data_IF_625564580592
#
_entry.id   IF_625564580592
#
_cell.length_a   1.000
_cell.length_b   1.000
_cell.length_c   1.000
_cell.angle_alpha   90.00
_cell.angle_beta   90.00
_cell.angle_gamma   90.00
#
_symmetry.space_group_name_H-M   'P 1'
#
loop_
_entity.id
_entity.type
_entity.pdbx_description
1 polymer ?
#
# COMPACT_ATOMS: atom_id res chain seq x y z
N UNK A 1 12.14 6.70 -0.65
CA UNK A 1 10.93 5.80 -0.83
C UNK A 1 10.60 5.68 0.22
N UNK A 2 9.57 6.48 0.49
CA UNK A 2 8.58 5.67 1.93
C UNK A 2 7.64 4.69 1.99
N UNK A 3 7.62 3.77 2.60
CA UNK A 3 6.76 2.60 2.35
C UNK A 3 5.86 2.77 3.94
N UNK A 4 4.41 2.80 3.61
CA UNK A 4 3.65 2.66 5.00
C UNK A 4 3.35 1.17 4.72
N UNK A 5 3.10 0.47 5.62
CA UNK A 5 3.34 -0.84 5.71
C UNK A 5 4.35 -1.78 5.53
N UNK A 6 5.46 -1.86 5.92
CA UNK A 6 6.71 -2.80 5.35
C UNK A 6 6.22 -4.45 5.70
N UNK A 7 5.19 -5.07 5.55
CA UNK A 7 4.63 -6.29 5.15
C UNK A 7 5.09 -6.98 4.45
N UNK A 8 5.09 -8.07 3.52
CA UNK A 8 5.44 -9.11 2.32
C UNK A 8 5.56 -8.16 0.79
N UNK A 9 4.07 -7.75 0.92
CA UNK A 9 4.31 -6.60 -0.28
C UNK A 9 5.17 -5.70 -0.38
N UNK A 10 5.00 -4.79 0.81
CA UNK A 10 5.83 -3.41 1.00
C UNK A 10 7.59 -3.74 1.32
N UNK A 11 8.16 -4.56 1.10
CA UNK A 11 9.44 -5.22 1.41
C UNK A 11 9.67 -5.89 0.19
N UNK A 12 8.95 -6.09 -0.67
CA UNK A 12 9.52 -6.65 -2.30
C UNK A 12 9.56 -5.32 -2.85
N UNK A 13 8.70 -4.69 -2.58
CA UNK A 13 8.76 -3.05 -2.88
C UNK A 13 10.29 -2.72 -2.56
N UNK A 14 10.56 -2.56 -1.28
CA UNK A 14 11.59 -1.64 -0.85
C UNK A 14 13.16 -2.62 -1.30
N UNK A 15 13.02 -4.04 -1.62
CA UNK A 15 14.24 -4.41 -2.36
C UNK A 15 14.37 -4.01 -3.58
N UNK A 16 13.21 -3.78 -4.71
CA UNK A 16 13.65 -3.35 -5.87
C UNK A 16 14.14 -1.41 -6.12
N UNK A 17 13.42 -1.29 -5.20
CA UNK A 17 13.93 0.64 -4.81
C UNK A 17 15.33 0.36 -4.40
N UNK A 18 15.92 -0.04 -3.61
CA UNK A 18 17.26 -0.28 -3.14
C UNK A 18 17.95 -0.89 -4.50
N UNK A 19 17.75 -1.47 -5.43
CA UNK A 19 18.09 -1.86 -6.96
C UNK A 19 18.01 -0.45 -7.91
N UNK A 20 17.24 0.31 -7.59
CA UNK A 20 17.54 1.76 -8.13
C UNK A 20 18.40 2.69 -7.51
N UNK A 21 18.61 2.41 -6.45
CA UNK A 21 19.94 3.20 -5.77
C UNK A 21 18.72 4.06 -4.80
N UNK A 22 17.62 3.91 -4.57
CA UNK A 22 16.52 5.15 -3.77
C UNK A 22 17.38 4.67 -2.36
N UNK A 23 17.12 5.54 -1.59
CA UNK A 23 17.07 5.50 -0.20
C UNK A 23 15.88 5.01 0.34
N UNK A 24 14.95 4.48 1.52
CA UNK A 24 14.00 3.65 2.04
C UNK A 24 13.82 3.64 3.25
N UNK A 25 12.66 4.45 3.77
CA UNK A 25 12.33 4.67 4.69
C UNK A 25 10.60 3.75 4.79
N UNK A 26 10.64 3.55 6.00
CA UNK A 26 8.84 2.69 6.42
C UNK A 26 8.30 3.03 7.59
N UNK A 27 7.20 2.93 7.52
CA UNK A 27 6.41 3.10 9.01
C UNK A 27 4.83 2.70 8.94
N UNK A 28 4.56 2.12 10.32
CA UNK A 28 3.29 1.40 10.07
C UNK A 28 3.96 -0.06 11.12
N UNK A 29 2.78 -1.15 11.50
CA UNK A 29 2.61 -2.65 11.68
C UNK A 29 3.01 -3.17 10.52
N UNK A 30 3.59 -4.36 10.05
CA UNK A 30 4.03 -5.26 9.33
C UNK A 30 2.61 -6.54 10.55
N UNK A 31 1.81 -6.37 10.05
CA UNK A 31 0.75 -7.50 10.27
C UNK A 31 1.48 -8.66 10.85
N UNK A 32 2.21 -9.13 11.39
CA UNK A 32 1.57 -10.22 12.45
C UNK A 32 3.21 -10.91 13.08
N UNK A 33 3.10 -11.31 14.48
CA UNK A 33 3.86 -11.71 15.91
C UNK A 33 5.07 -10.60 15.86
N UNK A 34 5.50 -10.85 17.43
CA UNK A 34 6.83 -10.31 17.94
C UNK A 34 8.50 -10.71 17.13
N UNK A 35 8.15 -11.67 16.51
CA UNK A 35 9.35 -12.55 15.73
C UNK A 35 9.39 -11.46 14.49
N UNK A 36 8.70 -10.54 13.96
CA UNK A 36 8.92 -9.61 13.08
C UNK A 36 9.29 -8.49 13.27
N UNK A 37 9.17 -7.81 14.37
CA UNK A 37 9.70 -6.52 15.04
C UNK A 37 10.93 -6.76 14.88
N UNK A 38 11.64 -8.32 14.71
CA UNK A 38 13.46 -8.32 14.63
C UNK A 38 13.40 -8.71 12.98
N UNK A 39 12.40 -8.82 12.35
CA UNK A 39 13.07 -8.87 11.04
C UNK A 39 12.92 -8.22 9.67
N UNK A 40 12.29 -6.77 10.73
CA UNK A 40 12.31 -5.45 9.70
C UNK A 40 13.63 -4.94 9.81
N UNK A 41 14.45 -5.05 10.45
CA UNK A 41 15.91 -5.19 10.67
C UNK A 41 16.80 -6.26 9.53
N UNK A 42 16.04 -7.10 8.63
CA UNK A 42 16.34 -7.60 8.07
C UNK A 42 16.42 -7.37 6.17
N UNK A 43 16.10 -6.36 6.18
CA UNK A 43 16.29 -5.71 4.55
C UNK A 43 17.42 -4.86 4.47
N UNK A 44 18.75 -4.95 4.32
CA UNK A 44 19.45 -3.90 4.11
C UNK A 44 19.26 -2.57 3.57
N UNK A 45 19.46 -1.24 4.34
CA UNK A 45 18.82 0.11 3.72
C UNK A 45 17.73 0.45 4.27
N UNK A 46 16.74 -0.71 5.01
CA UNK A 46 15.64 0.34 5.16
C UNK A 46 15.21 0.57 6.77
N UNK A 47 15.50 2.14 6.53
CA UNK A 47 14.87 2.89 8.28
C UNK A 47 13.55 2.88 8.74
N UNK A 48 13.19 2.33 10.14
CA UNK A 48 12.00 2.68 10.46
C UNK A 48 11.65 4.27 10.63
N UNK A 49 10.88 4.68 10.91
CA UNK A 49 10.73 6.16 11.26
C UNK A 49 8.97 6.15 11.45
N UNK A 50 8.67 7.30 12.01
CA UNK A 50 7.00 8.03 11.95
C UNK A 50 6.45 7.83 10.85
N UNK A 51 5.71 7.77 10.96
CA UNK A 51 4.50 8.51 9.65
C UNK A 51 4.91 9.27 8.93
N UNK A 52 4.74 10.49 10.16
CA UNK A 52 4.87 12.00 9.89
C UNK A 52 6.55 12.35 9.41
N UNK A 53 7.76 11.90 9.96
CA UNK A 53 8.82 11.51 9.80
C UNK A 53 8.71 10.80 8.12
N UNK A 54 8.51 10.04 7.70
CA UNK A 54 8.06 9.24 6.36
C UNK A 54 7.74 10.32 5.20
N UNK A 55 6.67 10.70 5.60
CA UNK A 55 5.99 11.83 4.77
C UNK A 55 6.52 12.88 4.46
N UNK A 56 7.03 13.74 5.54
CA UNK A 56 8.02 15.24 5.09
C UNK A 56 8.95 14.60 4.64
N UNK A 57 9.73 13.06 4.33
CA UNK A 57 10.81 13.33 3.95
C UNK A 57 11.05 12.32 2.46
N UNK A 58 9.80 12.19 2.06
CA UNK A 58 9.87 10.76 1.00
C UNK A 58 9.58 12.16 -0.20
N UNK A 59 9.90 11.29 -1.19
CA UNK A 59 9.87 12.17 -2.48
C UNK A 59 8.89 10.85 -3.40
N UNK A 60 8.57 9.72 -2.82
CA UNK A 60 7.31 8.69 -3.21
C UNK A 60 7.42 8.04 -1.81
N UNK A 61 6.18 8.47 -1.91
CA UNK A 61 4.97 7.56 -0.96
C UNK A 61 4.52 6.50 -1.52
N UNK A 62 4.65 4.96 -0.52
CA UNK A 62 4.16 3.69 -1.63
C UNK A 62 2.70 3.02 -0.15
N UNK A 63 1.87 2.79 -0.37
CA UNK A 63 0.96 2.43 0.52
C UNK A 63 0.94 0.48 0.42
N UNK A 64 0.99 -0.53 1.59
CA UNK A 64 0.88 -1.17 1.41
C UNK A 64 0.22 -2.01 2.53
N UNK A 65 -0.87 -1.40 3.53
CA UNK A 65 -1.41 -1.53 4.87
C UNK A 65 -2.75 -2.01 4.18
N UNK A 66 -3.44 -2.96 5.42
CA UNK A 66 -4.41 -3.61 5.18
C UNK A 66 -5.14 -2.46 5.56
N UNK A 67 -6.58 -2.36 5.21
CA UNK A 67 -7.79 -1.75 5.57
C UNK A 67 -8.31 -2.07 6.71
N UNK A 68 -8.37 -1.24 7.58
CA UNK A 68 -9.38 -0.96 9.29
C UNK A 68 -9.37 0.24 9.29
N UNK A 69 -10.26 0.10 11.12
CA UNK A 69 -10.27 1.79 11.16
C UNK A 69 -9.31 2.46 11.38
N UNK A 70 -8.35 1.82 11.16
CA UNK A 70 -6.91 2.70 11.70
C UNK A 70 -6.19 2.77 11.02
N UNK A 71 -6.70 2.37 9.69
CA UNK A 71 -5.66 2.58 7.88
C UNK A 71 -6.82 3.08 6.96
N UNK A 72 -8.04 3.51 7.67
CA UNK A 72 -9.52 4.12 6.92
C UNK A 72 -8.51 5.53 6.97
N UNK A 73 -8.70 6.26 5.74
CA UNK A 73 -8.36 7.49 5.37
C UNK A 73 -7.17 7.72 6.14
N UNK A 74 -6.07 7.00 6.18
CA UNK A 74 -4.63 7.26 6.69
C UNK A 74 -4.10 8.19 5.86
N UNK A 75 -3.98 8.35 4.95
CA UNK A 75 -3.94 9.43 3.86
C UNK A 75 -5.10 10.68 3.90
N UNK A 76 -4.96 11.16 4.81
CA UNK A 76 -6.16 12.07 4.42
C UNK A 76 -6.07 13.70 4.19
N UNK A 77 -6.70 14.84 4.49
CA UNK A 77 -6.28 15.94 3.91
C UNK A 77 -4.85 16.76 4.97
N UNK A 78 -4.47 16.61 5.98
CA UNK A 78 -3.48 16.36 6.70
C UNK A 78 -1.98 15.91 6.48
N UNK A 79 -2.29 14.51 6.18
CA UNK A 79 -1.44 13.53 6.09
C UNK A 79 -0.74 14.27 4.15
N UNK A 80 -1.18 14.68 3.77
CA UNK A 80 -1.36 15.25 1.91
C UNK A 80 -0.39 16.25 2.15
N UNK A 81 -0.76 17.34 3.37
CA UNK A 81 -0.34 18.99 3.28
C UNK A 81 1.32 18.38 4.46
N UNK A 82 1.59 17.03 4.50
CA UNK A 82 3.15 17.21 5.16
C UNK A 82 3.87 16.46 4.02
N UNK A 83 3.52 16.14 3.18
CA UNK A 83 4.28 15.34 1.80
C UNK A 83 4.84 16.88 1.51
N UNK A 84 6.27 16.30 0.79
CA UNK A 84 6.63 17.33 -0.49
C UNK A 84 5.80 17.59 -1.65
N UNK A 85 5.65 19.15 -1.92
CA UNK A 85 5.59 19.21 -3.01
C UNK A 85 5.88 18.56 -4.32
N UNK A 86 7.31 17.91 -4.32
CA UNK A 86 7.63 17.14 -5.33
C UNK A 86 7.29 15.76 -5.41
N UNK A 87 6.92 14.83 -4.10
CA UNK A 87 5.98 14.08 -3.98
C UNK A 87 5.29 13.24 -4.70
N UNK A 88 5.55 12.15 -5.40
CA UNK A 88 4.18 10.99 -5.55
C UNK A 88 3.59 10.07 -4.55
N UNK A 89 2.58 10.06 -4.74
CA UNK A 89 1.46 9.05 -4.08
C UNK A 89 1.50 8.01 -4.61
N UNK A 90 1.37 6.42 -4.04
CA UNK A 90 1.08 5.65 -5.04
C UNK A 90 -0.30 4.60 -3.71
N UNK A 91 -0.82 4.53 -4.54
CA UNK A 91 -1.76 3.28 -3.75
C UNK A 91 -2.41 2.17 -4.79
N UNK A 92 -1.50 1.14 -4.17
CA UNK A 92 -2.00 -0.75 -5.06
C UNK A 92 -2.04 -1.27 -3.64
N UNK A 93 -2.49 -0.75 -2.62
CA UNK A 93 -3.20 -1.74 -1.41
C UNK A 93 -5.15 -1.32 -0.90
N UNK A 94 -5.99 -0.59 -0.74
CA UNK A 94 -7.05 -0.58 -0.55
C UNK A 94 -7.46 0.57 -0.33
N UNK A 95 -8.32 1.23 -1.42
CA UNK A 95 -8.93 2.34 -2.15
C UNK A 95 -9.10 3.77 -0.71
N UNK A 96 -9.79 2.58 0.27
CA UNK A 96 -10.63 3.77 1.03
C UNK A 96 -9.12 4.17 2.53
N UNK A 97 -8.02 3.45 1.80
CA UNK A 97 -6.96 4.39 2.83
C UNK A 97 -6.46 5.64 2.45
N UNK A 98 -6.84 6.16 1.62
CA UNK A 98 -6.87 7.16 1.03
C UNK A 98 -8.15 7.87 1.18
N UNK A 99 -8.09 9.49 1.57
CA UNK A 99 -9.57 10.14 1.02
C UNK A 99 -9.26 10.90 -0.05
N UNK A 100 -10.16 10.22 -1.21
CA UNK A 100 -10.06 10.53 -2.58
C UNK A 100 -10.34 12.18 -2.38
N UNK A 101 -11.33 12.48 -1.60
CA UNK A 101 -11.68 13.91 -2.11
C UNK A 101 -10.61 14.57 -1.54
N UNK A 102 -9.97 14.69 -0.20
CA UNK A 102 -8.37 15.06 -0.14
C UNK A 102 -7.57 15.49 -1.37
N UNK A 103 -7.01 13.97 -1.59
CA UNK A 103 -5.99 13.45 -2.73
C UNK A 103 -6.69 14.91 -3.97
N UNK A 104 -7.34 14.66 -4.53
CA UNK A 104 -8.30 15.58 -5.57
C UNK A 104 -7.83 16.69 -5.31
N UNK A 105 -8.10 17.66 -4.00
CA UNK A 105 -8.11 18.90 -3.72
C UNK A 105 -6.55 18.94 -3.30
N UNK A 106 -5.86 18.14 -3.04
CA UNK A 106 -4.18 18.17 -2.81
C UNK A 106 -3.70 18.29 -4.33
N UNK A 107 -3.80 17.65 -4.97
CA UNK A 107 -3.37 17.44 -6.51
C UNK A 107 -3.81 19.33 -6.91
N UNK A 108 -5.22 19.42 -7.16
CA UNK A 108 -5.82 20.01 -8.10
C UNK A 108 -4.42 22.05 -6.81
N UNK A 109 -4.31 21.45 -6.23
CA UNK A 109 -3.40 22.89 -4.66
C UNK A 109 -2.16 22.78 -4.85
N UNK A 110 -1.89 21.68 -6.05
CA UNK A 110 -0.57 21.47 -6.51
C UNK A 110 0.57 21.15 -5.29
N UNK A 111 -0.43 20.64 -3.81
CA UNK A 111 0.40 20.22 -2.82
C UNK A 111 1.51 18.84 -2.87
N UNK A 112 1.01 18.39 -3.73
CA UNK A 112 2.00 16.83 -4.19
C UNK A 112 1.91 17.17 -5.71
N UNK A 113 3.13 16.16 -6.03
CA UNK A 113 3.52 16.15 -8.23
C UNK A 113 2.50 15.33 -8.43
N UNK A 114 1.71 14.30 -7.86
CA UNK A 114 0.87 13.58 -8.70
C UNK A 114 0.57 12.01 -8.09
N UNK A 115 0.17 11.32 -8.16
CA UNK A 115 -0.31 10.09 -8.00
C UNK A 115 -0.45 9.13 -8.97
N UNK A 116 -0.59 7.80 -8.34
CA UNK A 116 -1.12 6.46 -9.12
C UNK A 116 -1.46 5.52 -8.31
N UNK A 117 -3.37 5.71 -8.94
CA UNK A 117 -4.09 4.21 -8.17
C UNK A 117 -4.56 3.58 -9.09
N UNK A 118 -4.31 2.03 -8.20
CA UNK A 118 -4.96 0.80 -8.55
C UNK A 118 -6.10 0.29 -8.33
N UNK A 119 -6.31 1.36 -6.92
CA UNK A 119 -7.22 1.09 -6.20
C UNK A 119 -8.17 2.37 -6.03
N UNK A 120 -9.72 2.30 -5.28
CA UNK A 120 -10.41 3.74 -5.48
C UNK A 120 -11.29 3.13 -4.07
N UNK A 121 -11.56 4.27 -3.30
CA UNK A 121 -12.54 4.19 -2.68
C UNK A 121 -14.14 3.45 -2.75
N UNK A 122 -14.47 4.09 -3.67
CA UNK A 122 -15.95 3.26 -3.75
C UNK A 122 -15.43 2.65 -5.34
N UNK A 123 -14.90 1.84 -5.02
CA UNK A 123 -14.51 0.78 -6.61
C UNK A 123 -16.12 -0.08 -7.03
N UNK A 124 -16.70 0.10 -7.93
CA UNK A 124 -15.42 0.46 -9.48
C UNK A 124 -15.08 2.49 -9.33
N UNK A 125 -16.51 2.65 -8.83
CA UNK A 125 -16.01 4.53 -9.25
C UNK A 125 -14.69 4.70 -8.36
N UNK A 126 -14.25 6.16 -9.10
CA UNK A 126 -13.03 7.08 -9.17
C UNK A 126 -14.01 8.29 -9.19
N UNK A 127 -13.29 9.09 -7.67
CA UNK A 127 -13.71 10.19 -7.56
C UNK A 127 -12.97 10.93 -8.92
N UNK A 128 -14.35 11.79 -9.31
CA UNK A 128 -14.50 12.56 -10.79
C UNK A 128 -14.04 13.44 -10.81
N UNK A 129 -13.03 14.25 -9.74
CA UNK A 129 -12.07 15.20 -10.12
C UNK A 129 -10.97 14.41 -10.35
N UNK A 130 -10.43 13.16 -9.87
CA UNK A 130 -9.63 12.74 -10.30
C UNK A 130 -9.39 12.68 -12.21
N UNK A 131 -10.23 11.98 -12.53
CA UNK A 131 -10.50 11.90 -14.22
C UNK A 131 -9.65 12.95 -14.95
N UNK A 132 -10.23 14.34 -14.24
CA UNK A 132 -9.41 15.27 -15.04
C UNK A 132 -8.08 15.81 -14.99
N UNK A 133 -7.11 15.21 -13.96
CA UNK A 133 -6.26 15.68 -13.43
C UNK A 133 -4.73 14.66 -14.47
N UNK A 134 -4.09 15.04 -15.08
CA UNK A 134 -2.99 14.47 -16.30
C UNK A 134 -2.01 13.86 -15.37
N UNK A 135 -2.03 14.64 -13.98
CA UNK A 135 -0.98 14.43 -13.05
C UNK A 135 -1.02 12.59 -12.33
N UNK A 136 -2.29 12.41 -12.83
CA UNK A 136 -3.11 11.45 -12.04
C UNK A 136 -2.85 9.64 -13.37
N UNK A 137 -2.22 8.95 -12.71
CA UNK A 137 -2.21 7.60 -13.40
C UNK A 137 -3.47 6.52 -12.57
N UNK A 138 -4.25 5.88 -13.66
CA UNK A 138 -5.40 5.56 -12.58
C UNK A 138 -5.72 4.07 -13.59
N UNK A 139 -5.18 3.01 -13.00
CA UNK A 139 -5.41 1.14 -13.08
C UNK A 139 -6.55 0.90 -12.52
N UNK A 140 -7.46 -0.21 -13.03
CA UNK A 140 -8.41 -0.75 -12.29
C UNK A 140 -8.13 -2.06 -11.86
N UNK A 141 -7.17 -2.08 -10.79
CA UNK A 141 -6.92 -3.06 -9.83
C UNK A 141 -6.82 -4.30 -10.28
N UNK A 142 -5.81 -3.67 -11.38
CA UNK A 142 -4.90 -5.02 -12.26
C UNK A 142 -3.42 -5.26 -11.31
N UNK A 143 -3.04 -4.92 -9.44
CA UNK A 143 -2.04 -5.58 -8.83
C UNK A 143 -1.97 -7.10 -8.72
N UNK A 144 -2.74 -8.04 -9.13
CA UNK A 144 -2.65 -8.97 -9.35
C UNK A 144 -3.02 -9.82 -10.22
N UNK A 145 -3.31 -9.02 -11.43
CA UNK A 145 -4.14 -9.41 -12.85
C UNK A 145 -2.35 -10.17 -13.84
N UNK A 146 -1.60 -10.93 -13.16
CA UNK A 146 -0.86 -12.06 -13.95
C UNK A 146 -1.38 -13.45 -14.31
N UNK A 147 -1.25 -13.93 -15.15
CA UNK A 147 -2.12 -15.46 -15.84
C UNK A 147 -1.30 -16.30 -14.05
N UNK A 148 -0.14 -16.13 -13.94
CA UNK A 148 0.59 -17.01 -12.88
C UNK A 148 0.51 -16.65 -11.57
N UNK A 149 0.19 -15.39 -10.99
CA UNK A 149 -0.39 -14.95 -9.83
C UNK A 149 -1.73 -15.39 -10.08
N UNK A 150 -2.88 -15.27 -10.71
CA UNK A 150 -4.10 -16.00 -10.38
C UNK A 150 -4.25 -17.39 -10.84
N UNK A 151 -3.38 -17.73 -11.20
CA UNK A 151 -3.28 -19.53 -11.10
C UNK A 151 -3.32 -20.14 -10.30
N UNK A 152 -1.86 -19.19 -9.10
CA UNK A 152 -1.00 -19.82 -8.11
C UNK A 152 -2.54 -19.25 -6.86
N UNK A 153 -3.41 -18.39 -7.03
CA UNK A 153 -4.30 -18.02 -5.97
C UNK A 153 -5.42 -18.94 -6.23
N UNK A 154 -6.02 -19.63 -7.34
CA UNK A 154 -6.61 -20.67 -7.92
C UNK A 154 -6.41 -21.99 -7.17
N UNK A 155 -5.86 -22.10 -7.15
CA UNK A 155 -4.67 -23.21 -6.48
C UNK A 155 -4.83 -23.78 -5.22
N UNK A 156 -4.42 -22.14 -4.36
CA UNK A 156 -3.99 -21.83 -3.04
C UNK A 156 -5.58 -22.17 -2.24
N UNK A 157 -6.47 -21.52 -3.49
CA UNK A 157 -8.05 -21.60 -2.52
C UNK A 157 -8.36 -23.01 -2.49
N UNK A 158 -8.06 -23.90 -3.75
CA UNK A 158 -8.73 -25.19 -3.95
C UNK A 158 -8.47 -26.36 -3.03
N UNK A 159 -6.77 -25.82 -2.72
CA UNK A 159 -6.24 -26.29 -1.61
C UNK A 159 -6.46 -26.27 -0.43
N UNK A 160 -7.17 -25.08 0.33
CA UNK A 160 -7.34 -24.76 1.49
C UNK A 160 -8.89 -25.48 1.82
N UNK A 161 -9.51 -25.31 0.53
CA UNK A 161 -10.81 -26.05 0.28
C UNK A 161 -10.64 -27.81 0.93
N UNK A 162 -10.37 -27.97 0.01
CA UNK A 162 -9.34 -29.44 0.08
C UNK A 162 -8.70 -30.04 1.86
N UNK A 163 -8.14 -29.75 2.18
CA UNK A 163 -7.73 -29.30 3.52
C UNK A 163 -9.14 -29.20 4.65
N UNK A 164 -10.08 -28.48 4.88
CA UNK A 164 -11.13 -28.25 5.45
C UNK A 164 -12.24 -29.62 5.28
N UNK A 165 -12.58 -30.12 3.98
CA UNK A 165 -13.43 -30.84 3.65
C UNK A 165 -12.65 -32.45 3.94
N UNK A 166 -11.39 -32.25 4.42
CA UNK A 166 -10.46 -33.85 4.71
C UNK A 166 -10.40 -33.59 6.33
N UNK A 167 -11.15 -32.25 6.80
CA UNK A 167 -10.97 -32.33 8.58
C UNK A 167 -9.79 -32.31 9.11
N UNK A 168 -9.39 -31.27 8.04
CA UNK A 168 -8.08 -30.41 8.55
C UNK A 168 -7.78 -29.22 8.52
N UNK A 169 -7.04 -27.81 9.10
CA UNK A 169 -7.22 -26.85 9.14
C UNK A 169 -6.62 -26.80 7.70
N UNK A 170 -7.44 -25.16 6.92
CA UNK A 170 -6.80 -24.63 5.98
C UNK A 170 -5.58 -24.03 6.55
N UNK A 171 -4.61 -24.42 4.81
CA UNK A 171 -3.38 -24.07 4.72
C UNK A 171 -3.23 -22.12 5.02
N UNK A 172 -4.21 -21.44 4.91
CA UNK A 172 -4.06 -20.28 5.25
C UNK A 172 -5.34 -19.40 5.95
N UNK A 173 -5.00 -19.47 7.22
CA UNK A 173 -6.23 -19.15 7.88
C UNK A 173 -6.52 -17.87 8.28
N UNK A 174 -7.47 -16.89 8.14
CA UNK A 174 -7.26 -15.44 8.36
C UNK A 174 -7.33 -15.60 10.04
N UNK A 175 -6.62 -14.66 10.26
CA UNK A 175 -6.16 -14.69 11.95
C UNK A 175 -7.73 -14.17 12.35
N UNK A 176 -8.57 -14.47 13.38
CA UNK A 176 -9.34 -13.90 13.96
C UNK A 176 -9.10 -12.68 15.05
N UNK A 177 -9.71 -11.67 14.62
CA UNK A 177 -9.38 -10.30 14.90
C UNK A 177 -10.67 -11.08 16.53
#
# INVERSE_FOLDING_TARGET
LGIVGPGRIGRAVAERAAAFGMDVVAAGSGASTERSVRRADDSPGTRRVSLDELLVSSDVVSLHVPLSAETRHLIDRRALTRMKRTAFLINAARGPVVDEEALAWALRERLIAGAALDVYEREPAVERELLALEQVVLAPHLGSATRDTRTAMAELAAANVAEVLSGRPPLTPIASS
#
